data_IF_538070803544
#
_entry.id   IF_538070803544
#
_cell.length_a   1.000
_cell.length_b   1.000
_cell.length_c   1.000
_cell.angle_alpha   90.00
_cell.angle_beta   90.00
_cell.angle_gamma   90.00
#
_symmetry.space_group_name_H-M   'P 1'
#
loop_
_entity.id
_entity.type
_entity.pdbx_description
1 polymer ?
#
# COMPACT_ATOMS: atom_id res chain seq x y z
N UNK A 1 -29.98 48.84 32.32
CA UNK A 1 -28.63 48.80 32.69
C UNK A 1 -28.26 47.26 31.72
N UNK A 2 -27.28 48.03 30.62
CA UNK A 2 -26.49 47.01 30.51
C UNK A 2 -26.86 46.43 28.51
N UNK A 3 -26.48 47.20 27.74
CA UNK A 3 -26.42 47.12 26.53
C UNK A 3 -24.79 46.35 26.53
N UNK A 4 -24.89 44.83 25.24
CA UNK A 4 -23.12 44.57 24.79
C UNK A 4 -24.04 43.84 23.70
N UNK A 5 -23.50 43.99 22.41
CA UNK A 5 -23.58 42.89 21.14
C UNK A 5 -22.19 42.47 21.30
N UNK A 6 -22.32 41.18 20.54
CA UNK A 6 -21.69 40.73 19.38
C UNK A 6 -21.96 39.60 18.65
N UNK A 7 -22.26 39.72 17.24
CA UNK A 7 -21.18 39.37 16.27
C UNK A 7 -20.50 38.01 16.80
N UNK A 8 -20.56 36.96 15.77
CA UNK A 8 -20.32 36.36 14.55
C UNK A 8 -20.22 35.25 14.42
N UNK A 9 -19.90 34.34 13.28
CA UNK A 9 -19.63 33.30 12.70
C UNK A 9 -19.07 32.08 13.62
N UNK A 10 -20.01 30.92 13.24
CA UNK A 10 -19.63 29.15 13.55
C UNK A 10 -17.96 29.08 13.35
N UNK A 11 -17.59 28.82 14.28
CA UNK A 11 -15.82 28.27 14.19
C UNK A 11 -15.80 27.68 13.26
N UNK A 12 -15.23 27.59 12.00
CA UNK A 12 -13.94 26.58 11.43
C UNK A 12 -13.18 25.85 12.02
N UNK A 13 -13.39 24.56 12.60
CA UNK A 13 -12.53 23.81 12.58
C UNK A 13 -12.51 22.73 11.57
N UNK A 14 -11.94 23.82 10.35
CA UNK A 14 -11.56 22.75 9.08
C UNK A 14 -10.13 22.48 9.82
N UNK A 15 -9.99 21.02 10.43
CA UNK A 15 -8.60 20.85 11.21
C UNK A 15 -8.69 19.02 11.32
N UNK A 16 -8.16 18.77 10.00
CA UNK A 16 -7.60 17.48 9.63
C UNK A 16 -8.97 16.18 9.16
N UNK A 17 -9.00 16.21 8.66
CA UNK A 17 -8.85 14.92 7.60
C UNK A 17 -7.77 14.74 8.06
N UNK A 18 -7.51 13.40 8.97
CA UNK A 18 -6.59 12.27 8.90
C UNK A 18 -6.65 11.91 7.19
N UNK A 19 -5.72 12.52 7.04
CA UNK A 19 -5.07 12.04 5.20
C UNK A 19 -4.49 10.50 6.41
N UNK A 20 -4.62 9.30 6.61
CA UNK A 20 -4.39 8.42 7.12
C UNK A 20 -3.69 7.71 5.43
N UNK A 21 -2.73 7.72 5.55
CA UNK A 21 -2.17 7.24 4.20
C UNK A 21 -3.17 6.24 3.80
N UNK A 22 -3.72 5.95 2.84
CA UNK A 22 -4.89 5.02 2.21
C UNK A 22 -3.39 3.29 2.44
N UNK A 23 -4.28 2.87 3.58
CA UNK A 23 -3.81 1.51 3.70
C UNK A 23 -3.45 0.72 2.94
N UNK A 24 -2.26 0.31 2.40
CA UNK A 24 -1.78 -0.63 1.55
C UNK A 24 -2.46 -1.76 1.04
N UNK A 25 -3.53 -1.73 0.12
CA UNK A 25 -4.36 -2.39 0.10
C UNK A 25 -4.00 -3.92 0.18
N UNK A 26 -4.19 -4.75 1.13
CA UNK A 26 -3.23 -6.14 0.89
C UNK A 26 -4.11 -7.09 -0.29
N UNK A 27 -3.24 -7.49 -1.25
CA UNK A 27 -4.30 -7.70 -2.15
C UNK A 27 -3.56 -9.40 -2.02
N UNK A 28 -4.63 -10.90 -2.11
CA UNK A 28 -4.52 -12.02 -1.84
C UNK A 28 -4.00 -12.59 -3.54
N UNK A 29 -3.16 -12.98 -3.60
CA UNK A 29 -2.64 -13.75 -5.31
C UNK A 29 -2.27 -15.12 -4.66
N UNK A 30 -2.65 -15.97 -5.67
CA UNK A 30 -2.05 -17.72 -5.63
C UNK A 30 -1.02 -17.62 -6.76
N UNK A 31 0.52 -18.10 -6.49
CA UNK A 31 1.60 -18.42 -7.68
C UNK A 31 1.39 -20.29 -7.68
N UNK A 32 1.65 -20.32 -8.43
CA UNK A 32 1.60 -22.05 -9.23
C UNK A 32 3.28 -22.43 -9.51
N UNK A 33 3.52 -22.56 -8.29
CA UNK A 33 4.97 -22.68 -9.07
C UNK A 33 5.89 -24.50 -9.36
N UNK A 34 6.75 -23.94 -10.06
CA UNK A 34 7.44 -25.84 -10.16
C UNK A 34 7.50 -26.95 -8.90
N UNK A 35 7.41 -27.74 -8.14
CA UNK A 35 7.47 -28.58 -7.25
C UNK A 35 9.18 -28.06 -6.55
N UNK A 36 10.02 -28.04 -7.39
CA UNK A 36 11.48 -27.69 -7.14
C UNK A 36 11.87 -26.70 -6.70
N UNK A 37 11.14 -25.62 -7.51
CA UNK A 37 10.75 -24.02 -6.83
C UNK A 37 10.02 -23.63 -5.67
N UNK A 38 8.93 -24.54 -4.97
CA UNK A 38 8.45 -24.30 -3.96
C UNK A 38 8.83 -25.43 -2.96
N UNK A 39 9.56 -26.35 -3.22
CA UNK A 39 10.23 -27.08 -2.03
C UNK A 39 11.81 -25.87 -1.51
N UNK A 40 12.20 -25.23 -2.04
CA UNK A 40 13.83 -24.30 -2.19
C UNK A 40 12.96 -23.18 -1.39
N UNK A 41 11.81 -22.89 -1.54
CA UNK A 41 10.92 -21.64 -0.88
C UNK A 41 10.46 -22.53 0.64
N UNK A 42 10.12 -23.13 0.37
CA UNK A 42 9.81 -23.90 1.67
C UNK A 42 10.55 -24.24 2.63
N UNK A 43 12.74 -24.72 2.30
CA UNK A 43 13.58 -24.19 3.17
C UNK A 43 13.96 -23.09 3.39
N UNK A 44 13.80 -22.30 2.14
CA UNK A 44 14.39 -20.82 2.61
C UNK A 44 13.86 -20.37 3.93
N UNK A 45 12.44 -20.29 3.93
CA UNK A 45 11.45 -19.85 4.67
C UNK A 45 11.68 -20.54 6.03
N UNK A 46 12.29 -21.90 6.31
CA UNK A 46 12.05 -23.04 7.51
C UNK A 46 13.85 -22.07 8.03
N UNK A 47 15.16 -21.79 7.19
CA UNK A 47 16.14 -21.41 7.39
C UNK A 47 16.25 -19.83 8.12
N UNK A 48 15.39 -19.13 7.40
CA UNK A 48 15.59 -17.53 7.52
C UNK A 48 14.59 -17.34 9.04
N UNK A 49 12.96 -18.23 9.42
CA UNK A 49 12.13 -18.09 10.11
C UNK A 49 11.62 -17.28 10.08
N UNK A 50 11.36 -16.96 8.43
CA UNK A 50 10.19 -16.16 7.86
C UNK A 50 9.33 -17.07 7.36
N UNK A 51 7.77 -16.15 6.70
CA UNK A 51 6.78 -16.90 5.91
C UNK A 51 7.14 -17.04 4.21
N UNK A 52 6.75 -17.97 4.07
CA UNK A 52 6.74 -18.09 2.39
C UNK A 52 6.64 -16.86 1.37
N UNK A 53 5.42 -16.12 2.13
CA UNK A 53 5.25 -15.24 1.06
C UNK A 53 5.99 -14.08 1.22
N UNK A 54 6.44 -13.63 2.94
CA UNK A 54 7.59 -12.36 2.67
C UNK A 54 8.79 -12.81 1.83
N UNK A 55 9.03 -13.88 1.58
CA UNK A 55 9.88 -14.13 0.89
C UNK A 55 9.82 -14.21 -0.66
N UNK A 56 8.73 -14.76 -0.87
CA UNK A 56 7.81 -14.26 -2.29
C UNK A 56 7.62 -12.79 -2.79
N UNK A 57 7.55 -12.13 -1.64
CA UNK A 57 7.45 -10.34 -1.82
C UNK A 57 9.34 -9.46 -1.87
N UNK A 58 10.03 -10.17 -1.30
CA UNK A 58 11.26 -9.86 -1.59
C UNK A 58 11.53 -10.01 -3.08
N UNK A 59 11.18 -11.09 -3.53
CA UNK A 59 11.81 -11.69 -4.64
C UNK A 59 11.22 -11.05 -5.90
N UNK A 60 9.71 -10.79 -5.66
CA UNK A 60 8.72 -10.24 -6.54
C UNK A 60 9.35 -8.47 -6.69
N UNK A 61 9.20 -8.27 -5.38
CA UNK A 61 10.35 -6.48 -5.53
C UNK A 61 11.02 -5.99 -6.28
N UNK A 62 12.28 -7.00 -5.93
CA UNK A 62 13.59 -7.54 -6.72
C UNK A 62 13.30 -7.36 -7.80
N UNK A 63 12.71 -7.96 -8.86
CA UNK A 63 12.29 -8.39 -9.79
C UNK A 63 11.56 -7.31 -10.82
N UNK A 64 10.38 -6.60 -9.67
CA UNK A 64 10.31 -5.48 -10.81
C UNK A 64 11.12 -4.36 -10.56
N UNK A 65 11.76 -4.15 -9.45
CA UNK A 65 12.57 -3.10 -9.57
C UNK A 65 13.70 -3.03 -10.66
N UNK A 66 14.04 -4.20 -11.37
CA UNK A 66 14.51 -3.95 -12.00
C UNK A 66 13.97 -4.10 -14.01
N UNK A 67 12.91 -4.04 -13.53
CA UNK A 67 11.97 -4.18 -14.80
C UNK A 67 11.60 -2.40 -15.01
N UNK A 68 11.40 -1.82 -13.79
CA UNK A 68 11.35 -0.34 -14.27
C UNK A 68 9.88 -0.34 -14.34
N UNK A 69 9.08 -0.96 -13.95
CA UNK A 69 7.46 -0.92 -14.47
C UNK A 69 6.76 0.45 -14.33
N UNK A 70 6.05 0.59 -15.44
CA UNK A 70 5.18 2.31 -15.71
C UNK A 70 4.66 2.14 -14.27
N UNK A 71 4.68 3.20 -13.68
CA UNK A 71 3.68 3.24 -12.47
C UNK A 71 2.63 3.64 -13.02
N UNK A 72 1.97 2.52 -12.42
CA UNK A 72 0.25 2.33 -13.07
C UNK A 72 -0.63 2.83 -12.12
N UNK A 73 0.08 3.29 -11.17
CA UNK A 73 -0.58 4.47 -9.91
C UNK A 73 -0.82 5.46 -9.88
N UNK A 74 -0.74 5.80 -11.48
CA UNK A 74 -1.85 7.51 -11.81
C UNK A 74 -2.86 6.84 -12.43
N UNK A 75 -3.63 7.03 -11.89
CA UNK A 75 -5.29 6.70 -12.31
C UNK A 75 -5.89 8.14 -13.35
N UNK A 76 -4.81 9.25 -13.46
CA UNK A 76 -5.00 10.27 -14.60
C UNK A 76 -4.37 9.89 -15.99
N UNK A 77 -3.76 8.94 -15.90
CA UNK A 77 -3.03 8.79 -16.82
C UNK A 77 -4.29 7.23 -18.07
N UNK A 78 -4.92 6.42 -17.09
CA UNK A 78 -5.58 5.41 -17.83
C UNK A 78 -6.95 6.33 -18.71
N UNK A 79 -6.73 7.61 -18.61
CA UNK A 79 -8.04 8.40 -19.45
C UNK A 79 -7.69 9.46 -20.91
N UNK A 80 -6.40 8.68 -20.89
CA UNK A 80 -5.81 9.62 -22.29
C UNK A 80 -5.08 8.69 -23.21
N UNK A 81 -5.98 7.64 -23.21
CA UNK A 81 -5.63 6.76 -24.45
C UNK A 81 -6.79 6.80 -25.69
#
# INVERSE_FOLDING_TARGET
MGQKTTKQRPGNETGQSHDSPASAATVKVTLHLAVETAQRLGVESAMRRISQSAIAEEVLAAYLSRWQLPDVTDPKRLEAG
#
